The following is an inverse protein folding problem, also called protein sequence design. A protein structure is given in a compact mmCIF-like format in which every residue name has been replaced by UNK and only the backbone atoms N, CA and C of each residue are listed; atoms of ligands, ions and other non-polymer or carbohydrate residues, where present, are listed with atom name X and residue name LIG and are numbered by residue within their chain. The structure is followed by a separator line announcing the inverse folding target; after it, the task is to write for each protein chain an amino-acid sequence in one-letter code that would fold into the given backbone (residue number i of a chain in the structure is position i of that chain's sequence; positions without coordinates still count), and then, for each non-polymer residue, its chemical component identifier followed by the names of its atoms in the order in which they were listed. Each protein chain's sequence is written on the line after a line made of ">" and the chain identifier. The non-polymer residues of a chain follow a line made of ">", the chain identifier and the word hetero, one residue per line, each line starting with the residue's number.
data_IF_802824829628
#
_entry.id   IF_802824829628
#
_cell.length_a   1.000
_cell.length_b   1.000
_cell.length_c   1.000
_cell.angle_alpha   90.00
_cell.angle_beta   90.00
_cell.angle_gamma   90.00
#
_symmetry.space_group_name_H-M   'P 1'
#
loop_
_entity.id
_entity.type
_entity.pdbx_description
1 polymer ?
#
# COMPACT_ATOMS: atom_id res chain seq x y z
N UNK A 1 -14.77 12.11 -9.88
CA UNK A 1 -14.50 12.14 -9.02
C UNK A 1 -15.57 13.38 -8.56
N UNK A 2 -16.18 13.27 -7.54
CA UNK A 2 -17.57 14.39 -6.89
C UNK A 2 -16.88 15.05 -6.08
N UNK A 3 -15.97 15.08 -5.33
CA UNK A 3 -15.75 15.34 -3.99
C UNK A 3 -14.08 15.64 -4.50
N UNK A 4 -13.23 16.90 -3.78
CA UNK A 4 -12.05 17.38 -3.71
C UNK A 4 -11.58 16.14 -2.65
N UNK A 5 -10.65 15.15 -2.45
CA UNK A 5 -9.82 14.59 -0.83
C UNK A 5 -8.72 14.48 -1.11
N UNK A 6 -8.40 14.73 0.11
CA UNK A 6 -7.18 14.66 0.62
C UNK A 6 -6.51 13.35 1.60
N UNK A 7 -5.29 12.83 0.74
CA UNK A 7 -5.02 11.52 1.16
C UNK A 7 -6.64 10.32 1.75
N UNK A 8 -7.04 9.81 0.43
CA UNK A 8 -8.20 9.37 0.59
C UNK A 8 -7.62 7.72 0.69
N UNK A 9 -8.26 6.98 1.08
CA UNK A 9 -7.95 5.03 0.90
C UNK A 9 -8.27 5.29 -1.17
N UNK A 10 -7.77 4.00 -1.63
CA UNK A 10 -8.45 4.14 -3.03
C UNK A 10 -7.69 2.84 -3.47
N UNK A 11 -8.55 1.65 -4.12
CA UNK A 11 -8.36 0.51 -4.74
C UNK A 11 -9.48 0.06 -6.01
N UNK A 12 -8.92 -0.66 -6.78
CA UNK A 12 -9.90 -1.49 -7.48
C UNK A 12 -10.33 -2.94 -6.67
N UNK A 13 -11.57 -2.84 -6.92
CA UNK A 13 -12.24 -3.85 -6.67
C UNK A 13 -13.44 -4.47 -7.26
N UNK A 14 -13.06 -5.24 -8.10
CA UNK A 14 -14.42 -6.02 -8.83
C UNK A 14 -14.63 -5.22 -10.07
N UNK A 15 -13.13 -4.70 -10.23
CA UNK A 15 -13.10 -3.73 -11.91
C UNK A 15 -13.74 -2.55 -11.28
N UNK A 16 -14.01 -2.00 -10.33
CA UNK A 16 -14.41 -0.67 -10.38
C UNK A 16 -13.52 -0.29 -9.01
N UNK A 17 -13.17 1.37 -9.59
CA UNK A 17 -12.31 2.09 -8.53
C UNK A 17 -13.29 2.51 -7.42
N UNK A 18 -12.74 1.90 -6.25
CA UNK A 18 -13.17 2.70 -4.90
C UNK A 18 -12.30 4.05 -4.43
N UNK A 19 -13.03 5.00 -3.84
CA UNK A 19 -12.58 5.90 -2.73
C UNK A 19 -13.06 6.26 -1.82
N UNK A 20 -12.75 6.02 -0.65
CA UNK A 20 -12.88 5.92 1.08
C UNK A 20 -12.36 6.97 1.50
N UNK A 21 -13.25 7.99 2.24
CA UNK A 21 -12.47 8.73 3.31
C UNK A 21 -11.30 10.30 2.40
N UNK A 22 -10.70 11.20 3.24
CA UNK A 22 -9.91 11.89 2.77
C UNK A 22 -10.92 13.27 2.47
N UNK A 23 -12.30 12.91 2.82
CA UNK A 23 -13.16 14.42 2.80
C UNK A 23 -12.80 15.18 4.12
N UNK A 24 -13.10 16.84 3.36
CA UNK A 24 -13.60 17.88 4.36
C UNK A 24 -15.18 17.77 4.55
N UNK A 25 -15.94 17.06 4.04
CA UNK A 25 -17.80 16.89 4.26
C UNK A 25 -17.93 16.70 5.06
N UNK A 26 -18.69 16.42 6.06
CA UNK A 26 -19.37 16.31 7.37
C UNK A 26 -20.65 15.77 6.57
N UNK A 27 -21.02 15.07 5.44
CA UNK A 27 -21.86 14.66 5.02
C UNK A 27 -21.59 13.15 4.97
N UNK A 28 -22.60 12.45 5.29
CA UNK A 28 -22.63 10.69 4.97
C UNK A 28 -22.59 10.22 3.83
N UNK A 29 -23.28 10.77 3.13
CA UNK A 29 -22.97 10.02 1.25
C UNK A 29 -21.37 10.58 0.61
N UNK A 30 -20.76 11.79 1.80
CA UNK A 30 -19.76 12.51 0.85
C UNK A 30 -18.53 11.03 1.34
N UNK A 31 -18.91 10.34 2.01
CA UNK A 31 -17.58 9.25 3.36
C UNK A 31 -16.87 8.87 1.88
N UNK A 32 -17.34 8.01 0.68
CA UNK A 32 -16.59 7.75 -0.08
C UNK A 32 -17.57 7.76 -1.65
N UNK A 33 -17.05 7.14 -2.64
CA UNK A 33 -17.22 7.15 -4.04
C UNK A 33 -16.83 5.96 -4.43
N UNK A 34 -17.48 5.18 -5.37
CA UNK A 34 -17.54 4.07 -6.74
C UNK A 34 -17.30 4.55 -7.66
N UNK A 35 -16.31 4.20 -8.29
CA UNK A 35 -16.41 4.82 -10.06
C UNK A 35 -16.32 2.93 -11.00
N UNK A 36 -17.26 3.67 -11.70
CA UNK A 36 -17.36 2.08 -12.81
C UNK A 36 -17.00 2.42 -14.09
N UNK A 37 -16.32 2.19 -14.55
CA UNK A 37 -15.75 2.19 -15.69
C UNK A 37 -16.97 1.45 -16.66
N UNK A 38 -17.82 1.03 -16.63
CA UNK A 38 -18.52 0.29 -17.92
C UNK A 38 -19.41 1.71 -17.83
N UNK A 39 -20.10 2.08 -17.19
CA UNK A 39 -21.22 3.31 -17.32
C UNK A 39 -20.22 4.60 -17.08
N UNK A 40 -19.19 4.74 -16.58
CA UNK A 40 -18.42 5.90 -16.28
C UNK A 40 -18.85 6.65 -15.62
N UNK A 41 -19.50 6.13 -14.34
CA UNK A 41 -20.31 7.16 -13.57
C UNK A 41 -19.67 6.97 -11.89
N UNK A 42 -19.74 8.28 -11.06
CA UNK A 42 -19.30 8.04 -9.82
C UNK A 42 -20.78 7.79 -8.93
N UNK A 43 -20.60 6.71 -8.12
CA UNK A 43 -21.58 6.48 -7.21
C UNK A 43 -21.55 6.64 -5.84
N UNK A 44 -22.02 7.59 -4.76
CA UNK A 44 -21.51 7.37 -3.46
C UNK A 44 -21.45 5.96 -2.29
N UNK A 45 -20.60 6.11 -1.67
CA UNK A 45 -20.46 4.48 -0.80
C UNK A 45 -20.90 5.30 0.23
N UNK A 46 -21.68 4.51 1.79
CA UNK A 46 -21.82 4.44 2.23
C UNK A 46 -21.40 3.55 3.52
N UNK A 47 -20.88 4.14 5.47
CA UNK A 47 -20.06 3.04 5.47
C UNK A 47 -20.94 1.81 6.00
N UNK A 48 -22.04 1.66 5.73
CA UNK A 48 -23.45 0.85 6.39
C UNK A 48 -23.62 -0.03 4.39
N UNK A 49 -22.92 -0.03 3.63
CA UNK A 49 -23.36 -0.17 2.28
C UNK A 49 -21.46 -0.92 1.81
N UNK A 50 -20.75 -1.01 2.65
CA UNK A 50 -19.17 -1.71 2.41
C UNK A 50 -19.83 -3.45 2.37
N UNK A 51 -19.90 -3.98 1.75
CA UNK A 51 -19.75 -5.30 1.69
C UNK A 51 -18.88 -5.81 2.82
N UNK A 52 -18.72 -7.10 3.50
CA UNK A 52 -18.24 -8.05 4.13
C UNK A 52 -17.18 -8.72 3.54
N UNK A 53 -17.15 -9.02 1.78
CA UNK A 53 -16.20 -9.78 1.46
C UNK A 53 -14.58 -9.86 1.84
N UNK A 54 -14.02 -10.60 1.82
CA UNK A 54 -12.23 -10.29 2.42
C UNK A 54 -11.73 -9.21 1.66
N UNK A 55 -12.19 -8.64 0.46
CA UNK A 55 -11.69 -7.75 -0.25
C UNK A 55 -12.52 -6.05 0.62
N UNK A 56 -13.32 -6.24 0.85
CA UNK A 56 -13.59 -4.86 1.44
C UNK A 56 -14.53 -5.43 2.73
N UNK A 57 -14.13 -4.94 4.00
CA UNK A 57 -15.01 -5.12 5.28
C UNK A 57 -14.73 -3.80 6.25
N UNK A 58 -15.67 -3.82 7.31
CA UNK A 58 -15.59 -2.61 8.30
C UNK A 58 -15.39 -3.82 9.40
N UNK A 59 -14.51 -3.53 9.93
CA UNK A 59 -13.99 -4.15 11.16
C UNK A 59 -13.86 -3.17 12.69
N UNK A 60 -14.30 -3.27 13.58
CA UNK A 60 -14.68 -2.10 14.62
C UNK A 60 -13.52 -1.70 14.67
N UNK A 61 -13.76 -0.16 14.28
CA UNK A 61 -12.63 1.23 14.04
C UNK A 61 -11.38 0.85 12.68
N UNK A 62 -11.74 0.23 11.79
CA UNK A 62 -11.28 -0.30 11.02
C UNK A 62 -11.38 -0.91 9.59
N UNK A 63 -11.23 -0.19 8.43
CA UNK A 63 -12.11 -0.39 7.14
C UNK A 63 -10.93 -1.48 6.39
N UNK A 64 -11.14 -2.56 6.20
CA UNK A 64 -10.23 -3.25 5.26
C UNK A 64 -10.55 -2.90 3.26
N UNK A 65 -10.01 -2.79 2.70
CA UNK A 65 -9.91 -2.62 1.46
C UNK A 65 -8.88 -2.53 0.51
N UNK A 66 -8.80 -3.68 -0.99
CA UNK A 66 -7.93 -4.02 -1.39
C UNK A 66 -6.73 -4.26 -1.07
N UNK A 67 -7.04 -5.53 0.12
CA UNK A 67 -6.08 -6.31 1.25
C UNK A 67 -4.86 -5.40 2.24
N UNK A 68 -5.65 -3.91 2.60
CA UNK A 68 -5.49 -2.85 2.61
C UNK A 68 -6.09 -2.61 3.90
N UNK A 69 -5.48 -2.13 5.20
CA UNK A 69 -6.30 -2.05 6.81
C UNK A 69 -5.92 -0.35 6.97
N UNK A 70 -7.47 0.01 7.12
CA UNK A 70 -7.18 1.33 7.32
C UNK A 70 -8.03 1.87 8.54
N UNK A 71 -7.69 2.86 9.49
CA UNK A 71 -8.11 2.99 10.72
C UNK A 71 -9.22 4.20 10.73
N UNK A 72 -10.02 3.92 11.01
CA UNK A 72 -11.67 4.96 11.23
C UNK A 72 -11.45 5.38 12.51
N UNK A 73 -11.63 7.04 12.51
CA UNK A 73 -11.66 7.76 13.29
C UNK A 73 -13.54 9.09 12.57
N UNK A 74 -14.47 8.26 13.27
CA UNK A 74 -15.55 8.94 12.42
C UNK A 74 -15.89 8.45 10.88
N UNK A 75 -15.77 9.83 10.70
CA UNK A 75 -15.55 9.60 8.81
C UNK A 75 -14.35 9.92 8.49
N UNK A 76 -13.33 10.25 9.07
CA UNK A 76 -11.90 10.44 8.72
C UNK A 76 -11.20 9.36 8.78
N UNK A 77 -10.12 8.56 7.72
CA UNK A 77 -9.62 7.59 7.21
C UNK A 77 -7.89 8.23 7.50
N UNK A 78 -7.41 7.40 8.71
CA UNK A 78 -6.08 7.45 8.79
C UNK A 78 -5.39 6.14 7.99
N UNK A 79 -4.61 5.96 7.12
CA UNK A 79 -3.53 5.78 6.45
C UNK A 79 -2.59 5.27 7.82
N UNK A 80 -2.64 4.25 8.91
CA UNK A 80 -1.93 3.88 9.74
C UNK A 80 -0.90 2.82 9.65
N UNK A 81 -1.07 1.88 8.31
CA UNK A 81 -0.60 1.09 8.17
C UNK A 81 -0.67 0.70 6.69
N UNK A 82 0.54 0.56 5.72
CA UNK A 82 0.51 -0.56 4.79
C UNK A 82 0.50 -1.73 4.92
N UNK A 83 -0.65 -2.20 5.67
CA UNK A 83 -0.95 -3.81 5.93
C UNK A 83 -1.39 -4.02 4.73
N UNK A 84 -0.88 -5.68 4.44
CA UNK A 84 -1.06 -6.69 3.15
C UNK A 84 -1.55 -7.87 4.04
N UNK A 85 -2.74 -8.28 3.61
CA UNK A 85 -3.61 -9.58 3.89
C UNK A 85 -2.38 -10.51 3.07
N UNK A 86 -2.16 -11.27 3.43
CA UNK A 86 -1.43 -12.79 2.39
C UNK A 86 -2.16 -14.15 3.01
N UNK A 87 -2.46 -15.04 2.19
CA UNK A 87 -2.97 -16.33 2.73
C UNK A 87 -3.95 -16.09 4.06
N UNK A 88 -5.69 -15.83 3.91
CA UNK A 88 -6.73 -15.80 4.50
C UNK A 88 -6.16 -15.51 5.72
N UNK A 89 -5.24 -15.21 6.96
CA UNK A 89 -4.98 -14.53 7.79
C UNK A 89 -3.49 -13.67 7.90
N UNK A 90 -2.62 -13.85 7.53
CA UNK A 90 -1.30 -13.43 7.34
C UNK A 90 -1.63 -12.16 7.38
N UNK A 91 -1.12 -11.23 8.00
CA UNK A 91 -0.65 -9.80 8.22
C UNK A 91 0.64 -9.01 7.89
N UNK A 92 0.78 -8.76 6.46
CA UNK A 92 2.31 -8.21 6.31
C UNK A 92 2.43 -6.60 5.99
N UNK A 93 3.07 -5.65 7.11
CA UNK A 93 3.48 -4.77 7.56
C UNK A 93 4.76 -4.33 6.46
N UNK A 94 4.86 -2.92 6.21
CA UNK A 94 6.01 -2.25 5.90
C UNK A 94 6.25 -1.36 7.18
N UNK A 95 7.43 -1.06 7.61
CA UNK A 95 8.12 0.04 8.75
C UNK A 95 8.82 0.57 7.77
N UNK A 96 9.13 2.33 8.34
CA UNK A 96 9.89 2.80 8.22
C UNK A 96 11.48 2.86 8.16
N UNK A 97 11.51 1.75 8.75
CA UNK A 97 12.96 1.09 9.19
C UNK A 97 13.51 0.23 7.59
N UNK A 98 13.08 -0.05 6.73
CA UNK A 98 13.73 -0.86 6.14
C UNK A 98 13.53 -1.94 5.82
N UNK A 99 11.83 -2.93 6.37
CA UNK A 99 11.81 -4.04 7.13
C UNK A 99 10.01 -4.54 6.79
N UNK A 100 9.83 -5.18 6.43
CA UNK A 100 8.81 -6.01 6.68
C UNK A 100 7.96 -6.74 7.84
N UNK A 101 7.13 -6.85 8.17
CA UNK A 101 6.85 -7.59 9.26
C UNK A 101 5.77 -7.78 9.30
N UNK A 102 5.70 -9.11 9.48
CA UNK A 102 4.46 -9.92 9.70
C UNK A 102 3.67 -10.32 10.94
N UNK A 103 2.16 -10.50 10.78
CA UNK A 103 1.60 -11.16 12.14
C UNK A 103 0.47 -12.55 11.68
N UNK A 104 0.31 -12.94 12.19
CA UNK A 104 -0.50 -14.10 12.28
C UNK A 104 -1.98 -13.92 13.35
N UNK A 105 -2.94 -13.47 13.00
CA UNK A 105 -3.64 -12.77 14.30
C UNK A 105 -4.65 -13.93 14.99
N UNK A 106 -4.36 -15.02 14.07
CA UNK A 106 -5.26 -16.59 14.62
C UNK A 106 -4.22 -17.17 15.78
N UNK A 107 -2.99 -16.94 15.37
CA UNK A 107 -1.73 -17.69 16.39
C UNK A 107 -1.81 -16.66 17.73
N UNK A 108 -1.19 -15.22 17.04
CA UNK A 108 -0.61 -14.23 18.37
C UNK A 108 -0.70 -12.99 17.65
N UNK A 109 -1.44 -12.09 17.97
CA UNK A 109 -1.24 -10.57 17.66
C UNK A 109 0.20 -9.58 17.31
N UNK A 110 1.63 -10.55 17.47
CA UNK A 110 2.55 -10.25 17.65
C UNK A 110 3.19 -9.70 16.52
N UNK A 111 3.66 -8.67 16.33
CA UNK A 111 4.74 -8.56 14.87
C UNK A 111 6.04 -8.75 15.07
N UNK A 112 6.55 -9.40 13.92
CA UNK A 112 7.79 -9.92 14.20
C UNK A 112 8.61 -9.62 12.19
N UNK A 113 9.35 -9.93 12.33
CA UNK A 113 10.16 -9.41 11.29
C UNK A 113 10.78 -10.43 10.72
N UNK A 114 10.19 -10.09 8.73
CA UNK A 114 10.31 -11.21 7.77
C UNK A 114 11.70 -11.33 7.58
N UNK A 115 12.00 -12.34 7.24
CA UNK A 115 13.24 -12.14 6.74
C UNK A 115 13.98 -13.14 5.62
N UNK A 116 15.21 -12.91 4.88
CA UNK A 116 15.44 -13.19 3.39
C UNK A 116 14.98 -12.01 2.63
N UNK A 117 15.06 -10.95 3.13
CA UNK A 117 14.69 -9.98 2.24
C UNK A 117 16.02 -9.00 2.52
N UNK A 118 17.04 -8.84 3.30
CA UNK A 118 18.03 -7.77 3.96
C UNK A 118 18.93 -7.49 2.40
N UNK A 119 19.03 -8.98 1.25
CA UNK A 119 19.84 -8.02 -0.07
C UNK A 119 19.25 -6.97 -0.80
N UNK A 120 17.80 -7.17 -0.43
CA UNK A 120 16.33 -5.69 -1.33
C UNK A 120 16.82 -4.56 -0.59
N UNK A 121 16.79 -4.66 1.11
CA UNK A 121 17.14 -3.53 2.06
C UNK A 121 18.37 -2.73 1.18
N UNK A 122 19.80 -3.67 1.41
CA UNK A 122 20.93 -3.34 1.07
C UNK A 122 21.11 -2.45 -0.14
N UNK A 123 20.44 -2.87 -1.23
CA UNK A 123 20.95 -2.74 -2.88
C UNK A 123 19.83 -1.05 -2.99
N UNK A 124 18.85 -0.74 -2.26
CA UNK A 124 18.52 0.42 -2.20
C UNK A 124 18.20 0.62 -1.13
N UNK A 125 19.02 2.10 -0.64
CA UNK A 125 19.25 2.21 0.55
C UNK A 125 17.81 3.59 1.26
N UNK A 126 17.12 4.15 0.47
CA UNK A 126 16.10 4.90 0.62
C UNK A 126 14.75 4.00 -0.03
N UNK A 127 14.76 2.45 0.20
CA UNK A 127 13.52 1.60 -0.35
C UNK A 127 12.65 1.59 0.37
N UNK A 128 12.13 2.09 1.79
CA UNK A 128 11.22 2.35 2.86
C UNK A 128 11.25 3.68 3.22
N UNK A 129 11.08 4.59 2.63
CA UNK A 129 10.90 6.38 2.86
C UNK A 129 9.14 6.16 2.79
N UNK A 130 8.42 6.19 3.48
CA UNK A 130 7.04 6.35 4.09
C UNK A 130 5.92 5.99 2.87
N UNK A 131 6.45 5.60 1.60
CA UNK A 131 6.00 5.48 0.36
C UNK A 131 5.96 4.12 -0.66
N UNK A 132 5.57 3.22 0.57
CA UNK A 132 5.84 1.40 0.11
C UNK A 132 4.01 1.24 -0.49
N UNK A 133 3.92 0.38 -1.75
CA UNK A 133 2.58 -0.03 -1.92
C UNK A 133 2.95 -1.37 -1.55
N UNK A 134 2.18 -2.10 -0.67
CA UNK A 134 1.94 -3.64 -0.79
C UNK A 134 0.61 -4.01 -1.39
N UNK A 135 0.49 -4.86 -2.33
CA UNK A 135 -0.54 -5.29 -3.15
C UNK A 135 -0.91 -7.07 -2.70
N UNK A 136 -1.99 -7.95 -2.66
CA UNK A 136 -1.53 -9.32 -3.09
C UNK A 136 -2.17 -9.23 -3.97
N UNK A 137 -1.29 -9.96 -5.10
CA UNK A 137 -1.38 -10.52 -6.07
C UNK A 137 -2.77 -11.59 -6.17
N UNK A 138 -3.55 -11.27 -6.59
CA UNK A 138 -5.06 -11.88 -6.68
C UNK A 138 -5.04 -13.75 -6.70
N UNK A 139 -3.93 -14.57 -6.63
CA UNK A 139 -3.35 -15.85 -6.25
C UNK A 139 -3.09 -16.23 -5.04
N UNK A 140 -2.78 -14.96 -4.09
CA UNK A 140 -2.27 -15.74 -2.51
C UNK A 140 -1.27 -15.66 -1.89
N UNK A 141 -0.39 -16.25 -3.21
CA UNK A 141 0.80 -16.80 -2.73
C UNK A 141 2.14 -16.00 -3.19
N UNK A 142 2.01 -14.96 -3.53
CA UNK A 142 3.01 -13.58 -3.70
C UNK A 142 2.46 -12.22 -4.08
N UNK A 143 3.29 -11.28 -3.13
CA UNK A 143 3.05 -10.05 -2.87
C UNK A 143 3.43 -9.05 -3.61
N UNK A 144 3.08 -8.13 -4.36
CA UNK A 144 3.80 -6.90 -5.63
C UNK A 144 3.74 -5.83 -4.18
N UNK A 145 5.38 -5.89 -4.16
CA UNK A 145 5.74 -4.54 -3.47
C UNK A 145 6.21 -3.25 -4.32
N UNK A 146 6.10 -1.99 -3.81
CA UNK A 146 6.06 -0.81 -5.00
C UNK A 146 7.12 0.21 -3.84
N UNK A 147 7.70 0.82 -4.72
CA UNK A 147 8.45 1.75 -3.73
C UNK A 147 9.26 2.62 -4.79
N UNK A 148 9.70 3.94 -4.14
CA UNK A 148 10.06 5.46 -4.86
C UNK A 148 11.39 5.06 -4.63
N UNK A 149 12.48 5.55 -5.63
CA UNK A 149 14.05 5.69 -5.00
C UNK A 149 14.20 7.11 -6.00
N UNK A 150 15.00 7.40 -4.92
CA UNK A 150 15.30 8.96 -5.18
C UNK A 150 16.85 8.59 -5.15
N UNK A 151 17.53 8.74 -6.24
CA UNK A 151 18.98 9.21 -6.72
C UNK A 151 19.27 10.15 -6.88
N UNK A 152 20.51 10.84 -5.89
CA UNK A 152 20.86 12.36 -5.83
C UNK A 152 22.63 11.73 -6.98
N UNK A 153 22.45 12.34 -7.85
CA UNK A 153 23.85 12.54 -8.20
C UNK A 153 24.88 13.27 -7.81
N UNK A 154 26.44 13.38 -7.49
CA UNK A 154 27.36 14.39 -6.75
C UNK A 154 27.34 14.97 -7.84
N UNK A 155 27.25 16.30 -7.13
CA UNK A 155 27.06 17.98 -7.98
C UNK A 155 28.34 17.38 -9.26
N UNK A 156 27.94 17.88 -10.23
CA UNK A 156 28.85 17.93 -11.80
C UNK A 156 29.91 19.47 -11.33
N UNK A 157 30.73 19.55 -11.71
CA UNK A 157 31.45 20.84 -11.83
C UNK A 157 30.18 21.92 -11.97
N UNK A 158 29.42 22.17 -12.98
CA UNK A 158 28.60 23.03 -12.95
C UNK A 158 27.37 23.88 -11.43
N UNK A 159 27.51 22.53 -10.40
CA UNK A 159 26.81 23.21 -9.08
C UNK A 159 25.39 22.46 -9.58
N UNK A 160 25.08 22.18 -10.28
CA UNK A 160 23.51 20.95 -10.34
C UNK A 160 23.39 20.41 -9.85
N UNK A 161 22.42 20.15 -9.34
CA UNK A 161 22.06 18.96 -8.87
C UNK A 161 21.02 18.13 -9.51
N UNK A 162 21.42 17.09 -10.46
CA UNK A 162 20.81 15.81 -10.60
C UNK A 162 20.22 15.27 -9.71
N UNK A 163 18.99 15.32 -9.58
CA UNK A 163 18.37 13.64 -9.36
C UNK A 163 17.15 13.30 -10.31
N UNK A 164 17.38 11.97 -9.78
CA UNK A 164 16.67 11.06 -11.02
C UNK A 164 15.56 10.24 -9.98
N UNK A 165 14.21 10.11 -10.39
CA UNK A 165 13.60 9.60 -9.68
C UNK A 165 12.90 8.34 -10.12
N UNK A 166 12.81 6.99 -9.35
CA UNK A 166 12.92 5.77 -9.70
C UNK A 166 11.33 5.03 -9.31
N UNK A 167 10.37 5.05 -10.36
CA UNK A 167 9.29 3.67 -9.45
C UNK A 167 9.86 2.28 -9.61
N UNK A 168 10.06 1.98 -8.60
CA UNK A 168 9.95 0.14 -9.02
C UNK A 168 8.99 -0.51 -8.55
N UNK A 169 9.31 -1.97 -8.75
CA UNK A 169 7.98 -3.13 -8.75
C UNK A 169 9.25 -4.65 -8.18
N UNK A 170 8.75 -4.80 -7.67
CA UNK A 170 9.35 -6.42 -7.17
C UNK A 170 8.08 -7.59 -6.58
N UNK A 171 7.77 -8.81 -7.12
CA UNK A 171 7.32 -9.61 -6.77
C UNK A 171 7.78 -10.54 -5.15
N UNK A 172 7.40 -10.28 -4.56
CA UNK A 172 7.70 -11.68 -3.27
C UNK A 172 6.76 -12.46 -3.04
N UNK A 173 7.85 -13.61 -2.88
CA UNK A 173 7.06 -14.77 -2.23
C UNK A 173 7.47 -15.00 -0.88
N UNK A 174 6.62 -15.72 0.22
CA UNK A 174 6.54 -16.36 1.58
C UNK A 174 6.72 -17.77 1.98
N UNK A 175 7.73 -17.89 2.84
CA UNK A 175 7.89 -19.33 3.31
C UNK A 175 7.49 -19.34 4.63
N UNK A 176 6.72 -19.65 5.06
CA UNK A 176 6.41 -20.29 6.57
C UNK A 176 7.11 -21.25 6.85
N UNK A 177 8.15 -20.99 8.15
CA UNK A 177 8.85 -21.76 8.69
C UNK A 177 8.61 -22.12 10.13
N UNK A 178 8.13 -23.11 10.79
CA UNK A 178 7.18 -23.53 12.25
C UNK A 178 6.35 -22.37 12.67
N UNK A 179 6.12 -21.87 13.86
CA UNK A 179 5.14 -20.86 14.17
C UNK A 179 5.54 -19.74 14.26
N UNK A 180 6.98 -19.54 14.34
CA UNK A 180 7.03 -18.12 14.76
C UNK A 180 8.53 -17.38 13.30
N UNK A 181 8.13 -18.44 12.64
CA UNK A 181 9.01 -17.51 11.38
C UNK A 181 8.58 -17.32 9.97
N UNK A 182 8.78 -16.52 9.49
CA UNK A 182 8.63 -16.25 7.84
C UNK A 182 9.46 -15.57 7.36
N UNK A 183 9.87 -16.50 6.08
CA UNK A 183 10.51 -16.21 5.27
C UNK A 183 10.29 -14.99 3.65
N UNK A 184 10.62 -14.28 3.47
CA UNK A 184 10.34 -13.81 2.27
C UNK A 184 11.41 -13.71 1.20
N UNK A 185 11.03 -13.80 -0.11
CA UNK A 185 11.97 -14.06 -0.88
C UNK A 185 11.70 -13.27 -2.15
N UNK A 186 12.40 -12.44 -2.79
CA UNK A 186 12.26 -11.43 -4.06
C UNK A 186 12.21 -12.61 -5.48
N UNK A 187 11.11 -13.01 -6.16
CA UNK A 187 10.72 -13.42 -7.06
C UNK A 187 11.30 -12.84 -8.29
N UNK A 188 11.23 -11.32 -8.47
CA UNK A 188 12.10 -10.12 -9.43
C UNK A 188 11.56 -9.07 -9.45
N UNK A 189 12.72 -8.22 -9.28
CA UNK A 189 12.63 -7.06 -8.92
C UNK A 189 12.62 -6.19 -11.01
N UNK A 190 12.00 -4.75 -10.95
CA UNK A 190 12.02 -4.27 -11.98
C UNK A 190 11.88 -2.92 -11.90
N UNK A 191 12.73 -1.84 -12.34
CA UNK A 191 12.56 -0.82 -12.90
C UNK A 191 11.66 -0.43 -13.46
N UNK A 192 10.37 0.54 -13.05
CA UNK A 192 8.92 0.44 -14.36
C UNK A 192 8.75 1.72 -14.99
N UNK A 193 9.62 3.05 -14.29
CA UNK A 193 9.31 4.28 -14.52
C UNK A 193 10.94 4.67 -14.22
N UNK A 194 11.20 5.71 -14.67
CA UNK A 194 12.43 6.63 -14.45
C UNK A 194 11.79 8.43 -15.25
N UNK A 195 12.35 9.33 -14.15
CA UNK A 195 11.93 10.43 -14.14
C UNK A 195 12.97 11.26 -14.04
N UNK A 196 13.61 12.09 -14.82
CA UNK A 196 14.73 12.90 -14.79
C UNK A 196 14.14 14.65 -13.85
N UNK A 197 14.35 14.23 -12.62
CA UNK A 197 14.11 15.32 -11.37
C UNK A 197 13.60 15.04 -10.44
N UNK A 198 13.79 15.75 -9.29
CA UNK A 198 13.49 15.47 -7.77
C UNK A 198 11.64 15.68 -7.71
N UNK A 199 10.58 14.72 -7.78
CA UNK A 199 9.42 14.31 -7.30
C UNK A 199 9.47 14.97 -5.85
N UNK A 200 8.18 15.09 -5.67
CA UNK A 200 7.69 15.71 -4.22
C UNK A 200 8.13 14.60 -2.99
N UNK A 201 8.46 14.79 -1.99
CA UNK A 201 8.95 13.39 -1.05
C UNK A 201 7.62 12.56 -0.63
N UNK A 202 6.67 13.30 -0.64
CA UNK A 202 5.08 12.69 0.06
C UNK A 202 3.98 12.38 -1.04
N UNK A 203 4.24 12.16 -1.64
CA UNK A 203 3.35 11.47 -2.85
C UNK A 203 4.12 10.26 -4.02
N UNK A 204 3.10 9.26 -3.01
CA UNK A 204 3.46 8.29 -4.03
C UNK A 204 2.01 8.06 -3.91
N UNK A 205 1.25 8.06 -5.35
CA UNK A 205 0.05 7.23 -5.89
C UNK A 205 0.19 6.37 -6.45
N UNK A 206 0.26 4.68 -6.68
CA UNK A 206 -0.01 3.86 -7.73
C UNK A 206 -1.17 3.51 -7.71
N UNK A 207 -1.98 3.88 -8.79
CA UNK A 207 -3.08 3.86 -9.12
C UNK A 207 -3.25 2.59 -9.64
#
# INVERSE_FOLDING_TARGET
>A
MRLPRVSPAADVIDGKLYVIGGSSSKNIEDWGEVYDPKTHTWEPILPTTLDLTSQKSVVQDRLVMGGKVYAIDGLKIELKTNICLVEKCLRLVSYSNHSLYWNDPTEDCVWRLVRGLEELCDHYPYFFNNHNSLANSGGGRTVTLWWKSVVIQPPNYHCTKECKTEIWCAGLSFERRGLKELWGFVEWSKNMFTFEGCDSRFDFLLH
#
